data_IF_034930490862
#
_entry.id   IF_034930490862
#
_cell.length_a   1.000
_cell.length_b   1.000
_cell.length_c   1.000
_cell.angle_alpha   90.00
_cell.angle_beta   90.00
_cell.angle_gamma   90.00
#
_symmetry.space_group_name_H-M   'P 1'
#
loop_
_entity.id
_entity.type
_entity.pdbx_description
1 polymer ?
#
# COMPACT_ATOMS: atom_id res chain seq x y z
N UNK A 1 54.05 39.87 -37.44
CA UNK A 1 54.17 38.15 -36.83
C UNK A 1 54.30 37.82 -35.23
N UNK A 2 53.05 37.56 -34.71
CA UNK A 2 52.47 37.30 -33.45
C UNK A 2 51.97 36.25 -33.20
N UNK A 3 52.54 35.28 -32.03
CA UNK A 3 52.29 33.82 -31.91
C UNK A 3 50.72 33.58 -31.25
N UNK A 4 50.19 32.65 -32.11
CA UNK A 4 49.33 31.71 -31.38
C UNK A 4 49.45 30.94 -30.26
N UNK A 5 49.39 30.92 -28.81
CA UNK A 5 49.26 30.04 -28.20
C UNK A 5 48.14 29.26 -27.78
N UNK A 6 48.13 27.49 -28.23
CA UNK A 6 47.06 26.84 -27.95
C UNK A 6 47.05 26.30 -26.38
N UNK A 7 45.87 26.94 -26.01
CA UNK A 7 45.47 26.41 -24.57
C UNK A 7 44.70 24.82 -25.07
N UNK A 8 45.54 23.75 -24.39
CA UNK A 8 44.72 22.32 -24.24
C UNK A 8 44.02 22.43 -23.20
N UNK A 9 42.50 22.13 -23.36
CA UNK A 9 41.87 22.12 -22.43
C UNK A 9 42.08 20.07 -21.95
N UNK A 10 42.54 20.34 -20.56
CA UNK A 10 42.45 18.66 -20.07
C UNK A 10 41.12 18.50 -19.63
N UNK A 11 40.54 18.18 -20.25
CA UNK A 11 39.22 17.03 -20.01
C UNK A 11 39.51 16.04 -18.90
N UNK A 12 39.26 16.33 -17.17
CA UNK A 12 39.34 15.55 -15.73
C UNK A 12 38.01 14.67 -16.42
N UNK A 13 37.89 13.78 -16.90
CA UNK A 13 36.99 12.89 -16.34
C UNK A 13 36.64 12.16 -15.24
N UNK A 14 35.73 12.87 -13.85
CA UNK A 14 35.47 12.28 -12.60
C UNK A 14 34.88 11.07 -12.89
N UNK A 15 36.11 9.84 -12.86
CA UNK A 15 35.03 8.76 -12.65
C UNK A 15 34.66 8.24 -11.04
N UNK A 16 33.43 8.66 -11.40
CA UNK A 16 32.19 8.16 -10.27
C UNK A 16 32.31 6.62 -10.13
N UNK A 17 33.45 6.27 -8.94
CA UNK A 17 33.16 4.65 -8.61
C UNK A 17 32.02 4.39 -7.60
N UNK A 18 31.06 3.71 -8.44
CA UNK A 18 29.39 3.30 -7.55
C UNK A 18 30.55 1.84 -7.04
N UNK A 19 30.85 2.80 -5.46
CA UNK A 19 31.10 0.91 -4.81
C UNK A 19 29.77 0.53 -4.71
N UNK A 20 30.62 -1.01 -5.48
CA UNK A 20 29.28 -1.38 -4.79
C UNK A 20 28.80 -2.39 -3.42
N UNK A 21 28.12 -2.19 -2.89
CA UNK A 21 27.84 -2.49 -1.13
C UNK A 21 28.22 -4.00 -1.78
N UNK A 22 28.64 -4.93 -0.57
CA UNK A 22 28.46 -6.58 -0.56
C UNK A 22 28.46 -6.90 0.68
N UNK A 23 27.62 -7.84 0.97
CA UNK A 23 27.97 -8.51 2.56
C UNK A 23 29.01 -8.58 3.58
N UNK A 24 29.99 -8.46 3.08
CA UNK A 24 31.91 -8.46 3.53
C UNK A 24 32.07 -6.74 4.04
N UNK A 25 30.99 -5.82 2.96
CA UNK A 25 31.38 -4.55 4.04
C UNK A 25 30.00 -4.18 5.62
N UNK A 26 28.94 -5.01 5.11
CA UNK A 26 28.01 -5.57 6.29
C UNK A 26 28.60 -5.67 7.18
N UNK A 27 29.15 -7.18 7.32
CA UNK A 27 29.90 -7.57 8.49
C UNK A 27 30.58 -6.81 9.34
N UNK A 28 31.36 -5.79 9.16
CA UNK A 28 31.56 -4.47 9.86
C UNK A 28 31.05 -4.47 10.73
N UNK A 29 29.38 -4.14 10.61
CA UNK A 29 28.55 -3.82 11.36
C UNK A 29 27.84 -4.90 11.81
N UNK A 30 27.70 -5.17 13.61
CA UNK A 30 27.88 -6.39 14.52
C UNK A 30 26.24 -6.56 14.26
N UNK A 31 25.32 -6.26 13.42
CA UNK A 31 24.08 -6.29 13.61
C UNK A 31 23.75 -5.93 11.89
N UNK A 32 24.54 -5.92 11.10
CA UNK A 32 24.04 -5.27 10.07
C UNK A 32 23.75 -5.83 8.53
N UNK A 33 23.81 -7.17 8.82
CA UNK A 33 23.57 -8.40 7.44
C UNK A 33 22.08 -9.24 8.39
N UNK A 34 21.30 -9.74 8.02
CA UNK A 34 20.47 -10.44 7.93
C UNK A 34 20.57 -12.12 7.45
N UNK A 35 21.76 -12.55 6.72
CA UNK A 35 22.06 -13.41 6.09
C UNK A 35 20.76 -14.14 5.57
N UNK A 36 19.90 -15.04 6.68
CA UNK A 36 18.79 -15.87 6.56
C UNK A 36 17.67 -15.20 6.07
N UNK A 37 17.38 -13.96 5.98
CA UNK A 37 16.85 -13.20 5.17
C UNK A 37 16.91 -11.93 4.58
N UNK A 38 17.92 -12.09 3.95
CA UNK A 38 18.16 -10.89 3.49
C UNK A 38 19.33 -10.97 2.40
N UNK A 39 19.52 -12.84 1.87
CA UNK A 39 20.29 -13.03 1.14
C UNK A 39 19.76 -14.25 0.22
N UNK A 40 19.59 -13.83 -1.33
CA UNK A 40 19.26 -14.43 -2.18
C UNK A 40 19.38 -16.03 -2.59
N UNK A 41 20.63 -16.57 -2.05
CA UNK A 41 21.13 -17.66 -1.64
C UNK A 41 20.62 -18.89 -0.60
N UNK A 42 20.05 -17.83 0.40
CA UNK A 42 19.66 -18.44 1.67
C UNK A 42 18.12 -17.96 1.57
N UNK A 43 17.15 -17.13 1.24
CA UNK A 43 16.10 -17.17 1.37
C UNK A 43 15.53 -18.40 1.04
N UNK A 44 15.10 -18.37 -0.28
CA UNK A 44 14.43 -19.79 -1.02
C UNK A 44 13.45 -19.25 -0.97
N UNK A 45 12.27 -20.61 -0.85
CA UNK A 45 10.64 -19.95 -0.95
C UNK A 45 10.22 -19.30 0.33
N UNK A 46 10.89 -18.77 1.44
CA UNK A 46 10.82 -18.24 2.26
C UNK A 46 9.47 -17.30 2.37
N UNK A 47 8.42 -17.26 3.38
CA UNK A 47 7.28 -16.57 3.36
C UNK A 47 8.15 -15.29 3.43
N UNK A 48 6.67 -13.94 2.74
CA UNK A 48 6.86 -12.22 2.91
C UNK A 48 7.86 -12.04 3.78
N UNK A 49 6.37 -12.74 5.08
CA UNK A 49 7.11 -12.59 6.94
C UNK A 49 8.86 -12.75 7.51
N UNK A 50 9.51 -13.85 6.69
CA UNK A 50 10.37 -14.19 6.94
C UNK A 50 11.84 -14.17 5.99
N UNK A 51 11.12 -12.87 5.47
CA UNK A 51 12.47 -12.41 4.61
C UNK A 51 12.32 -10.58 4.41
N UNK A 52 13.41 -10.19 4.25
CA UNK A 52 13.76 -8.70 4.64
C UNK A 52 14.18 -8.25 3.17
N UNK A 53 14.04 -8.77 2.17
CA UNK A 53 14.02 -8.51 1.17
C UNK A 53 13.37 -9.53 -0.40
N UNK A 54 13.51 -8.61 -1.27
CA UNK A 54 13.07 -9.85 -2.82
C UNK A 54 14.40 -9.80 -3.58
N UNK A 55 14.30 -11.01 -4.21
CA UNK A 55 15.25 -11.94 -5.30
C UNK A 55 14.80 -11.81 -6.16
N UNK A 56 13.66 -11.20 -6.87
CA UNK A 56 13.00 -11.64 -7.91
C UNK A 56 13.45 -10.55 -9.58
N UNK A 57 13.17 -10.69 -10.23
CA UNK A 57 13.99 -9.85 -11.50
C UNK A 57 12.97 -8.49 -11.39
N UNK A 58 11.68 -8.34 -10.79
CA UNK A 58 11.04 -7.09 -10.51
C UNK A 58 11.15 -6.48 -9.06
N UNK A 59 12.50 -6.90 -8.52
CA UNK A 59 12.71 -6.28 -7.22
C UNK A 59 13.27 -4.86 -7.33
N UNK A 60 13.44 -4.54 -8.74
CA UNK A 60 14.22 -3.27 -8.62
C UNK A 60 13.28 -1.99 -8.94
N UNK A 61 12.17 -2.71 -9.33
CA UNK A 61 10.92 -1.92 -10.00
C UNK A 61 10.14 -1.42 -8.87
N UNK A 62 10.49 -2.20 -7.59
CA UNK A 62 9.58 -1.85 -6.70
C UNK A 62 10.60 -1.55 -5.11
N UNK A 63 11.81 -1.39 -5.60
CA UNK A 63 12.98 -1.15 -4.73
C UNK A 63 13.19 -1.79 -3.57
N UNK A 64 13.01 -3.13 -3.91
CA UNK A 64 12.42 -4.23 -2.43
C UNK A 64 14.11 -4.80 -2.38
N UNK A 65 14.71 -4.81 -3.70
CA UNK A 65 16.01 -6.12 -3.92
C UNK A 65 16.78 -6.00 -2.93
N UNK A 66 17.41 -6.99 -2.20
CA UNK A 66 18.46 -7.44 -1.89
C UNK A 66 19.39 -7.63 -2.51
N UNK A 67 20.94 -7.57 -1.81
CA UNK A 67 22.15 -6.69 -2.17
C UNK A 67 22.70 -7.52 -3.31
N UNK A 68 22.73 -8.85 -3.14
CA UNK A 68 22.89 -9.89 -4.00
C UNK A 68 21.64 -10.57 -5.14
N UNK A 69 20.40 -9.84 -5.10
CA UNK A 69 19.49 -9.74 -5.77
C UNK A 69 20.23 -9.73 -7.87
N UNK A 70 20.06 -10.50 -8.45
CA UNK A 70 20.53 -10.25 -10.16
C UNK A 70 20.03 -9.35 -10.20
N UNK A 71 20.88 -8.25 -11.61
CA UNK A 71 20.75 -7.03 -11.87
C UNK A 71 19.84 -7.98 -13.04
N UNK A 72 18.88 -6.83 -13.31
CA UNK A 72 17.20 -7.27 -14.16
C UNK A 72 17.37 -6.18 -15.35
N UNK A 73 17.33 -6.81 -16.38
CA UNK A 73 16.98 -4.92 -17.40
C UNK A 73 15.83 -4.57 -17.30
N UNK A 74 14.76 -5.54 -17.00
CA UNK A 74 13.20 -5.43 -16.77
C UNK A 74 13.02 -4.61 -16.35
N UNK A 75 14.12 -3.87 -15.14
CA UNK A 75 13.44 -2.68 -14.31
C UNK A 75 12.99 -1.63 -14.60
N UNK A 76 13.46 -1.12 -16.01
CA UNK A 76 13.37 0.07 -16.88
C UNK A 76 11.74 -0.11 -17.51
N UNK A 77 11.29 -1.09 -17.75
CA UNK A 77 10.24 -1.28 -18.17
C UNK A 77 8.91 -0.84 -17.13
N UNK A 78 9.05 -1.29 -16.04
CA UNK A 78 8.45 -1.34 -14.72
C UNK A 78 8.69 0.34 -14.33
N UNK A 79 9.69 1.12 -14.26
CA UNK A 79 9.75 2.09 -13.61
C UNK A 79 9.21 3.08 -13.99
N UNK A 80 8.37 3.04 -14.75
CA UNK A 80 7.20 3.95 -15.67
C UNK A 80 5.99 4.49 -14.69
N UNK A 81 5.68 3.20 -13.64
CA UNK A 81 4.65 3.06 -12.78
C UNK A 81 5.04 3.74 -11.27
N UNK A 82 4.75 4.77 -10.89
CA UNK A 82 4.78 5.09 -9.43
C UNK A 82 4.37 4.37 -8.50
N UNK A 83 4.77 3.44 -7.65
CA UNK A 83 3.69 2.42 -6.74
C UNK A 83 3.84 2.99 -5.55
N UNK A 84 2.97 2.76 -4.19
CA UNK A 84 3.05 3.34 -3.33
C UNK A 84 2.50 1.96 -2.57
N UNK A 85 3.08 1.89 -1.20
CA UNK A 85 2.83 0.67 -0.65
C UNK A 85 1.51 1.05 -0.01
N UNK A 86 0.36 0.49 0.19
CA UNK A 86 -0.75 1.05 0.75
C UNK A 86 -1.56 -0.50 1.86
N UNK A 87 -1.66 0.05 3.12
CA UNK A 87 -2.06 -0.50 4.17
C UNK A 87 -3.30 -2.01 3.58
N UNK A 88 -2.89 -3.20 4.14
CA UNK A 88 -4.49 -3.81 3.72
C UNK A 88 -4.09 -5.40 5.12
N UNK A 89 -5.43 -5.78 5.24
CA UNK A 89 -5.96 -6.89 6.04
C UNK A 89 -5.51 -6.55 7.13
N UNK A 90 -5.36 -7.42 8.26
CA UNK A 90 -5.34 -7.23 9.72
C UNK A 90 -3.75 -6.99 10.23
N UNK A 91 -2.86 -6.76 9.35
CA UNK A 91 -1.66 -6.61 9.66
C UNK A 91 -0.90 -5.33 9.66
N UNK A 92 -0.64 -4.39 10.56
CA UNK A 92 -0.25 -3.49 10.94
C UNK A 92 1.20 -2.81 10.44
N UNK A 93 1.81 -3.74 10.06
CA UNK A 93 3.44 -3.89 9.08
C UNK A 93 3.59 -4.01 7.67
N UNK A 94 2.47 -4.31 7.55
CA UNK A 94 2.19 -5.51 5.56
C UNK A 94 1.33 -4.91 4.91
N UNK A 95 1.47 -3.67 3.61
CA UNK A 95 0.78 -3.33 2.53
C UNK A 95 1.13 -4.26 1.79
N UNK A 96 0.87 -3.49 0.35
CA UNK A 96 0.67 -4.18 -0.77
C UNK A 96 1.16 -3.06 -1.74
N UNK A 97 2.13 -3.42 -2.51
CA UNK A 97 2.18 -2.14 -3.65
C UNK A 97 1.09 -1.85 -4.92
N UNK A 98 0.29 -0.58 -4.97
CA UNK A 98 -0.37 -0.54 -5.78
C UNK A 98 0.15 1.10 -6.42
N UNK A 99 -0.26 1.14 -7.56
CA UNK A 99 -0.10 2.09 -8.39
C UNK A 99 -0.66 3.49 -8.19
N UNK A 100 -0.79 4.16 -8.16
CA UNK A 100 -1.39 5.25 -7.91
C UNK A 100 -0.92 6.73 -8.07
N UNK A 101 -0.58 6.59 -8.92
CA UNK A 101 -0.62 7.94 -10.28
C UNK A 101 -0.89 7.75 -11.09
N UNK A 102 -1.27 8.54 -11.98
CA UNK A 102 -1.48 8.66 -13.66
C UNK A 102 -0.28 8.88 -14.16
N UNK A 103 -0.73 8.44 -15.11
CA UNK A 103 1.42 8.66 -16.52
C UNK A 103 1.33 10.27 -16.32
N UNK A 104 2.13 10.36 -16.90
CA UNK A 104 2.50 12.12 -16.21
C UNK A 104 1.85 12.86 -17.65
N UNK A 105 1.90 12.49 -18.40
CA UNK A 105 0.97 12.52 -19.86
C UNK A 105 -0.25 12.56 -20.01
N UNK A 106 -0.82 11.97 -18.52
CA UNK A 106 -2.69 11.91 -18.55
C UNK A 106 -3.16 13.17 -18.93
N UNK A 107 -4.50 13.70 -20.16
CA UNK A 107 -5.29 14.61 -20.36
C UNK A 107 -6.53 14.47 -20.20
N UNK A 108 -6.87 13.44 -19.68
CA UNK A 108 -8.45 13.35 -19.29
C UNK A 108 -8.53 14.37 -17.80
N UNK A 109 -9.56 13.72 -17.26
CA UNK A 109 -10.09 15.11 -16.05
C UNK A 109 -9.38 15.03 -15.16
N UNK A 110 -9.33 16.54 -14.73
CA UNK A 110 -8.60 16.47 -13.29
C UNK A 110 -8.81 16.01 -11.94
N UNK A 111 -10.30 16.05 -11.93
CA UNK A 111 -11.12 15.22 -10.94
C UNK A 111 -10.53 13.76 -11.16
N UNK A 112 -10.45 12.93 -11.87
CA UNK A 112 -9.77 11.33 -12.40
C UNK A 112 -8.44 11.60 -10.95
N UNK A 113 -7.74 12.34 -11.98
CA UNK A 113 -5.95 12.35 -11.72
C UNK A 113 -5.90 13.04 -9.91
N UNK A 114 -7.22 13.61 -9.66
CA UNK A 114 -7.11 14.35 -8.25
C UNK A 114 -7.37 12.72 -7.11
N UNK A 115 -8.34 12.09 -7.70
CA UNK A 115 -8.53 10.69 -7.18
C UNK A 115 -7.55 9.92 -6.75
N UNK A 116 -7.31 9.43 -7.77
CA UNK A 116 -5.93 8.86 -8.29
C UNK A 116 -4.96 8.76 -6.98
N UNK A 117 -4.02 9.94 -7.43
CA UNK A 117 -3.02 10.88 -6.60
C UNK A 117 -3.35 11.45 -5.11
N UNK A 118 -4.27 11.69 -4.99
CA UNK A 118 -4.53 12.51 -3.61
C UNK A 118 -4.71 11.26 -2.42
N UNK A 119 -4.85 12.24 -1.57
CA UNK A 119 -5.11 11.54 -0.10
C UNK A 119 -6.36 10.67 -0.20
N UNK A 120 -6.46 9.86 0.45
CA UNK A 120 -7.48 8.94 0.62
C UNK A 120 -9.15 9.89 1.40
N UNK A 121 -9.62 9.88 0.31
CA UNK A 121 -10.72 10.92 0.79
C UNK A 121 -11.85 10.14 1.58
N UNK A 122 -11.59 10.01 2.79
CA UNK A 122 -12.10 9.05 3.70
C UNK A 122 -14.11 9.37 4.37
N UNK A 123 -14.53 10.42 3.33
CA UNK A 123 -15.63 10.59 3.56
C UNK A 123 -16.42 9.84 2.62
N UNK A 124 -15.71 8.61 0.99
CA UNK A 124 -16.38 7.84 0.90
C UNK A 124 -15.80 6.80 0.78
N UNK A 125 -15.44 5.53 1.27
CA UNK A 125 -14.77 4.67 1.53
C UNK A 125 -14.75 3.93 0.45
N UNK A 126 -15.11 3.76 -0.55
CA UNK A 126 -15.20 3.85 -2.16
C UNK A 126 -14.45 3.82 -3.17
N UNK A 127 -14.27 5.53 -2.71
CA UNK A 127 -12.65 5.92 -3.54
C UNK A 127 -11.56 5.42 -3.50
N UNK A 128 -11.12 5.05 -2.00
CA UNK A 128 -10.25 4.42 -1.90
C UNK A 128 -10.24 2.84 -1.80
N UNK A 129 -11.06 1.97 -2.33
CA UNK A 129 -10.94 0.52 -2.61
C UNK A 129 -9.92 0.16 -3.35
N UNK A 130 -9.27 -0.68 -3.50
CA UNK A 130 -8.51 -1.26 -4.57
C UNK A 130 -8.92 -2.06 -5.11
N UNK A 131 -8.44 -2.24 -6.64
CA UNK A 131 -8.89 -2.88 -7.71
C UNK A 131 -7.67 -3.29 -8.39
N UNK A 132 -7.45 -4.55 -8.49
CA UNK A 132 -6.87 -6.01 -9.37
C UNK A 132 -7.33 -5.98 -10.32
N UNK A 133 -6.57 -5.68 -11.64
CA UNK A 133 -6.33 -6.67 -12.71
C UNK A 133 -6.08 -7.69 -12.26
N UNK A 134 -6.75 -9.33 -12.48
CA UNK A 134 -6.32 -9.85 -12.39
C UNK A 134 -5.53 -11.05 -13.06
N UNK A 135 -5.51 -10.48 -14.42
CA UNK A 135 -4.94 -10.86 -15.96
C UNK A 135 -4.35 -10.18 -15.96
N UNK A 136 -3.53 -9.36 -15.40
CA UNK A 136 -2.15 -8.42 -15.95
C UNK A 136 -1.12 -8.42 -14.03
N UNK A 137 -2.00 -8.95 -13.18
CA UNK A 137 -1.14 -9.09 -12.11
C UNK A 137 -0.72 -7.95 -11.34
N UNK A 138 -1.29 -6.67 -11.72
CA UNK A 138 -1.46 -5.34 -11.44
C UNK A 138 -2.52 -4.76 -10.53
N UNK A 139 -2.14 -4.60 -8.87
CA UNK A 139 -3.42 -3.44 -8.25
C UNK A 139 -2.83 -2.24 -8.51
N UNK A 140 -4.34 -1.66 -8.43
CA UNK A 140 -3.93 0.18 -8.84
C UNK A 140 -4.88 0.48 -7.10
N UNK A 141 -4.31 1.70 -7.11
CA UNK A 141 -4.76 2.36 -5.33
C UNK A 141 -6.54 2.38 -5.62
N UNK A 142 -6.74 2.79 -6.80
CA UNK A 142 -8.66 2.88 -6.59
C UNK A 142 -8.89 2.67 -8.17
N UNK A 143 -10.32 2.91 -8.31
CA UNK A 143 -10.48 2.61 -9.69
C UNK A 143 -10.00 3.76 -10.70
N UNK A 144 -10.38 5.18 -10.00
CA UNK A 144 -9.50 6.33 -10.68
C UNK A 144 -7.82 6.18 -11.16
N UNK A 145 -7.37 5.04 -10.34
CA UNK A 145 -5.96 4.92 -11.11
C UNK A 145 -5.97 4.04 -12.33
N UNK A 146 -7.08 3.10 -11.75
CA UNK A 146 -7.42 1.84 -13.44
C UNK A 146 -7.75 2.88 -14.45
N UNK A 147 -8.83 4.24 -14.30
CA UNK A 147 -9.50 4.49 -15.54
C UNK A 147 -7.94 5.46 -16.12
N UNK A 148 -7.35 6.21 -15.12
CA UNK A 148 -6.40 7.49 -15.57
C UNK A 148 -4.96 6.80 -16.27
N UNK A 149 -4.91 5.43 -15.94
CA UNK A 149 -3.61 4.31 -16.41
C UNK A 149 -4.63 3.53 -17.61
N UNK A 150 -5.82 3.68 -17.74
CA UNK A 150 -6.32 3.04 -19.23
C UNK A 150 -6.10 1.79 -19.27
N UNK A 151 -6.24 1.37 -17.85
CA UNK A 151 -6.28 -0.37 -17.15
C UNK A 151 -7.44 -0.99 -17.29
N UNK A 152 -8.79 -0.42 -18.15
CA UNK A 152 -9.93 -1.07 -17.84
C UNK A 152 -10.05 -2.21 -18.67
N UNK A 153 -10.57 -3.13 -18.09
CA UNK A 153 -10.62 -4.69 -18.27
C UNK A 153 -11.76 -5.43 -17.83
N UNK A 154 -12.21 -6.69 -18.45
CA UNK A 154 -13.05 -7.70 -17.80
C UNK A 154 -12.92 -8.07 -16.29
N UNK A 155 -11.10 -8.47 -16.71
CA UNK A 155 -10.84 -8.87 -15.57
C UNK A 155 -10.24 -8.07 -14.02
N UNK A 156 -11.07 -7.11 -13.51
CA UNK A 156 -10.55 -6.58 -13.07
C UNK A 156 -11.32 -6.93 -11.98
N UNK A 157 -11.08 -6.69 -10.42
CA UNK A 157 -11.63 -7.10 -9.09
C UNK A 157 -11.56 -5.89 -7.71
N UNK A 158 -12.70 -5.92 -7.45
CA UNK A 158 -12.63 -4.63 -6.28
C UNK A 158 -12.00 -5.16 -5.18
N UNK A 159 -11.25 -4.77 -3.86
CA UNK A 159 -11.19 -5.66 -2.75
C UNK A 159 -12.43 -5.26 -2.06
N UNK A 160 -12.92 -6.15 -1.33
CA UNK A 160 -13.35 -6.11 -0.11
C UNK A 160 -13.54 -5.24 0.89
N UNK A 161 -14.13 -4.39 1.32
CA UNK A 161 -14.63 -3.28 2.66
C UNK A 161 -14.71 -4.34 4.06
N UNK A 162 -13.88 -3.96 5.01
CA UNK A 162 -14.24 -4.83 6.26
C UNK A 162 -14.25 -3.45 7.29
N UNK A 163 -15.13 -3.09 7.95
CA UNK A 163 -15.11 -2.25 8.97
C UNK A 163 -15.04 -2.63 10.39
N UNK A 164 -13.76 -2.42 10.91
CA UNK A 164 -13.71 -2.65 12.00
C UNK A 164 -14.14 -1.16 13.43
N UNK A 165 -14.67 -1.82 14.58
CA UNK A 165 -14.86 -0.42 15.55
C UNK A 165 -14.11 -0.88 16.74
N UNK A 166 -13.47 0.41 17.28
CA UNK A 166 -12.56 0.23 18.67
C UNK A 166 -14.10 0.21 19.63
N UNK A 167 -13.85 -0.54 20.71
CA UNK A 167 -14.50 -0.47 21.74
C UNK A 167 -15.70 -0.42 21.84
N UNK A 168 -16.31 -1.57 20.47
CA UNK A 168 -17.66 -1.19 20.24
C UNK A 168 -18.62 -2.02 21.33
N UNK A 169 -19.77 -1.59 22.16
CA UNK A 169 -20.26 -2.88 22.99
C UNK A 169 -20.49 -4.00 22.42
N UNK A 170 -20.63 -5.08 23.01
CA UNK A 170 -21.32 -6.27 23.01
C UNK A 170 -22.42 -6.17 22.44
N UNK A 171 -23.79 -5.49 23.24
CA UNK A 171 -25.05 -5.21 23.06
C UNK A 171 -25.28 -4.47 21.80
N UNK A 172 -24.31 -4.61 20.58
CA UNK A 172 -24.80 -3.51 19.15
C UNK A 172 -24.12 -4.25 18.11
N UNK A 173 -24.85 -5.97 18.14
CA UNK A 173 -24.10 -6.14 16.98
C UNK A 173 -25.06 -6.43 15.46
N UNK A 174 -26.41 -6.36 15.56
CA UNK A 174 -27.05 -6.53 14.12
C UNK A 174 -26.54 -5.32 13.14
N UNK A 175 -26.60 -6.45 12.03
CA UNK A 175 -25.87 -5.26 10.79
C UNK A 175 -26.68 -4.33 10.73
N UNK A 176 -28.15 -4.16 10.77
CA UNK A 176 -29.15 -3.42 10.63
C UNK A 176 -28.98 -1.97 11.07
N UNK A 177 -28.20 -2.35 13.08
CA UNK A 177 -28.15 -1.30 13.61
C UNK A 177 -27.00 -0.46 13.04
N UNK A 178 -26.20 -1.00 12.72
CA UNK A 178 -24.65 -0.61 12.39
C UNK A 178 -24.91 0.33 10.97
N UNK A 179 -25.54 -0.04 9.96
CA UNK A 179 -26.06 0.70 9.06
C UNK A 179 -26.65 1.64 8.90
N UNK A 180 -27.62 1.76 9.85
CA UNK A 180 -28.51 2.55 10.57
C UNK A 180 -27.62 3.82 11.01
N UNK A 181 -27.10 3.75 12.16
CA UNK A 181 -25.89 4.78 13.14
C UNK A 181 -25.08 4.92 12.49
N UNK A 182 -24.50 4.14 11.19
CA UNK A 182 -22.97 4.58 10.81
C UNK A 182 -23.11 6.01 10.32
N UNK A 183 -22.12 6.93 10.42
CA UNK A 183 -22.04 8.23 10.16
C UNK A 183 -20.14 8.51 10.20
N UNK A 184 -20.42 9.06 8.88
CA UNK A 184 -19.15 10.10 9.10
C UNK A 184 -18.97 11.50 9.56
N UNK A 185 -17.96 11.59 10.59
CA UNK A 185 -17.79 12.88 11.38
C UNK A 185 -16.89 13.54 10.81
N UNK A 186 -17.06 14.48 9.57
CA UNK A 186 -16.24 15.80 9.08
C UNK A 186 -14.71 16.11 9.89
N UNK A 187 -15.13 16.56 11.13
CA UNK A 187 -14.67 17.57 12.00
C UNK A 187 -13.38 15.95 12.48
N UNK A 188 -13.58 14.78 12.29
CA UNK A 188 -12.85 14.29 12.98
C UNK A 188 -12.08 13.55 11.82
N UNK A 189 -12.54 13.19 10.84
CA UNK A 189 -12.47 12.64 9.56
C UNK A 189 -12.45 11.57 9.30
N UNK A 190 -13.31 10.75 10.72
CA UNK A 190 -13.26 9.59 10.83
C UNK A 190 -14.77 9.12 11.13
N UNK A 191 -15.43 7.43 9.83
CA UNK A 191 -16.30 7.18 10.14
C UNK A 191 -16.64 6.48 11.86
N UNK A 192 -17.67 6.20 11.98
CA UNK A 192 -18.04 5.34 13.18
C UNK A 192 -19.65 5.56 13.29
N UNK A 193 -19.83 4.82 14.81
CA UNK A 193 -21.50 4.99 15.61
C UNK A 193 -21.53 5.47 16.32
N UNK A 194 -22.45 6.72 15.89
CA UNK A 194 -23.25 7.42 17.18
C UNK A 194 -23.95 7.28 17.57
N UNK A 195 -23.67 6.93 19.05
CA UNK A 195 -25.05 6.55 20.30
C UNK A 195 -24.76 7.87 20.78
N UNK A 196 -26.58 7.87 21.67
CA UNK A 196 -26.59 8.54 22.52
C UNK A 196 -25.68 9.24 23.70
N UNK A 197 -24.54 8.50 24.13
CA UNK A 197 -23.67 8.45 25.00
C UNK A 197 -22.18 9.23 24.22
N UNK A 198 -21.93 8.35 23.26
CA UNK A 198 -20.66 8.35 23.20
C UNK A 198 -20.64 7.85 21.50
N UNK A 199 -19.37 8.75 20.59
CA UNK A 199 -19.02 7.78 19.35
C UNK A 199 -18.16 7.13 19.07
N UNK A 200 -18.07 5.76 18.64
CA UNK A 200 -17.48 4.64 18.39
C UNK A 200 -16.63 4.76 17.12
N UNK A 201 -15.17 5.22 16.67
CA UNK A 201 -14.82 5.34 15.49
C UNK A 201 -14.35 4.03 15.19
N UNK A 202 -14.47 4.17 13.31
CA UNK A 202 -14.14 2.90 12.79
C UNK A 202 -12.91 2.94 12.41
N UNK A 203 -12.40 2.14 11.92
CA UNK A 203 -11.44 1.69 10.61
C UNK A 203 -11.28 1.08 9.50
N UNK A 204 -11.29 1.13 8.91
CA UNK A 204 -11.30 0.27 7.27
C UNK A 204 -10.45 -0.13 7.22
N UNK A 205 -10.54 -2.02 6.76
CA UNK A 205 -9.80 -2.40 6.15
C UNK A 205 -10.28 -3.08 4.61
N UNK A 206 -9.02 -3.09 4.04
CA UNK A 206 -9.62 -3.99 2.81
C UNK A 206 -8.87 -5.20 2.82
N UNK A 207 -10.02 -6.15 2.19
CA UNK A 207 -9.26 -7.20 1.87
C UNK A 207 -8.86 -7.53 0.93
N UNK A 208 -8.14 -8.45 -0.19
CA UNK A 208 -8.21 -8.79 -1.09
C UNK A 208 -9.42 -9.83 -1.41
N UNK A 209 -9.27 -10.06 -2.88
CA UNK A 209 -10.31 -11.33 -3.42
C UNK A 209 -9.68 -12.96 -3.23
N UNK A 210 -10.33 -13.70 -3.03
CA UNK A 210 -9.85 -14.62 -2.93
C UNK A 210 -9.02 -15.50 -4.62
N UNK A 211 -9.62 -14.65 -5.57
CA UNK A 211 -9.18 -15.32 -6.65
C UNK A 211 -8.23 -14.64 -7.07
N UNK A 212 -7.17 -13.32 -6.21
CA UNK A 212 -6.30 -13.22 -6.15
C UNK A 212 -5.34 -13.60 -5.32
N UNK A 213 -4.45 -14.09 -6.25
CA UNK A 213 -3.45 -15.25 -5.60
C UNK A 213 -2.10 -14.92 -5.22
N UNK A 214 -1.58 -13.59 -6.25
CA UNK A 214 -0.63 -12.75 -5.97
C UNK A 214 -0.47 -11.37 -5.91
N UNK A 215 -0.28 -10.98 -5.03
CA UNK A 215 0.13 -9.18 -4.72
C UNK A 215 1.68 -9.40 -4.27
N UNK A 216 2.13 -8.13 -4.97
CA UNK A 216 3.44 -7.85 -4.15
C UNK A 216 3.19 -6.92 -2.61
N UNK A 217 3.97 -7.92 -2.25
CA UNK A 217 3.07 -7.06 -0.33
C UNK A 217 5.17 -6.20 -0.32
N UNK A 218 4.50 -5.30 0.93
CA UNK A 218 5.39 -4.22 0.95
C UNK A 218 5.33 -3.80 2.14
N UNK A 219 6.15 -3.16 2.81
CA UNK A 219 6.86 -2.68 4.21
C UNK A 219 5.88 -1.91 4.70
N UNK A 220 5.07 -1.25 6.03
CA UNK A 220 3.93 -0.21 5.83
C UNK A 220 5.55 0.62 7.09
N UNK A 221 5.21 1.62 6.46
CA UNK A 221 6.20 2.99 7.61
C UNK A 221 7.75 2.42 7.77
N UNK A 222 7.97 1.84 6.45
CA UNK A 222 9.33 1.81 6.19
C UNK A 222 10.04 3.01 6.02
N UNK A 223 11.59 3.30 6.93
CA UNK A 223 11.91 4.50 6.80
C UNK A 223 13.28 4.59 5.74
N UNK A 224 13.28 4.53 4.56
CA UNK A 224 13.99 3.92 3.26
C UNK A 224 14.99 5.91 2.89
N UNK A 225 15.16 6.48 3.59
CA UNK A 225 15.91 7.38 3.16
C UNK A 225 16.53 8.20 4.55
N UNK A 226 17.45 8.83 4.26
CA UNK A 226 17.94 9.86 5.17
C UNK A 226 17.80 11.24 5.58
N UNK A 227 17.59 11.79 6.90
CA UNK A 227 17.06 13.22 7.20
C UNK A 227 17.88 13.98 5.36
N UNK A 228 17.16 14.87 5.36
CA UNK A 228 17.66 16.08 3.94
C UNK A 228 18.87 17.03 4.65
N UNK A 229 19.28 16.79 6.04
CA UNK A 229 20.27 17.69 6.44
C UNK A 229 21.39 16.72 6.58
N UNK A 230 21.22 15.57 6.09
CA UNK A 230 22.35 14.71 6.74
C UNK A 230 23.42 14.66 5.81
N UNK A 231 25.00 14.74 6.32
CA UNK A 231 25.64 15.49 5.67
C UNK A 231 27.17 14.16 5.13
N UNK A 232 26.18 13.06 5.59
CA UNK A 232 27.35 12.10 4.98
C UNK A 232 26.72 10.96 3.67
N UNK A 233 27.23 11.82 2.57
CA UNK A 233 26.92 11.62 1.15
C UNK A 233 27.04 10.05 0.96
N UNK A 234 28.15 9.36 1.27
CA UNK A 234 28.34 8.19 0.54
C UNK A 234 27.29 7.07 1.93
N UNK A 235 26.79 7.60 3.23
CA UNK A 235 26.04 6.60 3.85
C UNK A 235 24.62 6.86 2.99
N UNK A 236 24.27 7.98 3.19
CA UNK A 236 23.11 8.88 2.37
C UNK A 236 22.57 7.55 1.14
N UNK A 237 23.45 7.70 -0.11
CA UNK A 237 23.59 6.56 -1.55
C UNK A 237 23.28 5.19 -0.74
N UNK A 238 24.35 4.71 0.24
CA UNK A 238 24.04 3.11 0.77
C UNK A 238 22.40 2.56 1.11
N UNK A 239 22.19 3.89 1.86
CA UNK A 239 20.63 3.87 2.27
C UNK A 239 19.76 3.70 1.35
N UNK A 240 19.66 4.05 0.42
CA UNK A 240 19.17 4.20 -0.93
C UNK A 240 19.20 2.82 -1.85
N UNK A 241 19.99 2.19 -2.11
CA UNK A 241 20.90 0.92 -2.82
C UNK A 241 19.76 0.30 -2.46
N UNK A 242 19.91 -0.67 -1.66
CA UNK A 242 19.53 -1.77 -1.74
C UNK A 242 18.63 -2.14 0.53
N UNK A 243 18.16 -3.28 0.01
CA UNK A 243 17.00 -3.03 0.99
C UNK A 243 17.78 -4.83 1.80
N UNK A 244 16.84 -4.43 2.73
CA UNK A 244 17.63 -5.67 4.71
C UNK A 244 17.07 -5.06 5.11
N UNK A 245 15.87 -5.10 5.50
CA UNK A 245 14.90 -4.77 6.13
C UNK A 245 15.71 -5.12 7.87
N UNK A 246 16.04 -3.89 8.07
CA UNK A 246 16.16 -3.90 10.34
C UNK A 246 15.70 -3.31 10.80
N UNK A 247 15.04 -3.57 12.20
CA UNK A 247 14.00 -2.93 13.46
C UNK A 247 15.24 -2.53 14.28
N UNK A 248 14.31 -1.58 15.29
CA UNK A 248 14.73 -0.63 16.27
C UNK A 248 13.32 -0.92 16.80
N UNK A 249 12.79 -1.83 17.98
CA UNK A 249 11.95 -1.82 18.01
C UNK A 249 10.89 -1.74 17.29
N UNK A 250 9.53 -1.16 17.17
CA UNK A 250 8.66 -1.15 16.41
C UNK A 250 8.88 -0.47 14.84
N UNK A 251 9.90 0.34 14.71
CA UNK A 251 10.29 1.43 13.46
C UNK A 251 11.16 0.16 12.50
N UNK A 252 10.98 -0.23 11.68
CA UNK A 252 11.23 -1.04 10.65
C UNK A 252 12.34 0.38 9.50
N UNK A 253 13.61 0.07 9.35
CA UNK A 253 14.28 0.59 8.39
C UNK A 253 14.69 0.20 7.41
N UNK A 254 14.80 0.63 6.26
CA UNK A 254 15.57 -0.04 4.77
C UNK A 254 16.55 -1.14 4.92
N UNK A 255 17.83 0.02 5.60
CA UNK A 255 18.69 -1.29 5.86
C UNK A 255 19.23 -0.45 7.17
N UNK A 256 20.58 -1.42 7.22
CA UNK A 256 21.40 -0.72 8.80
C UNK A 256 21.82 0.86 8.43
N UNK A 257 22.06 1.22 7.10
CA UNK A 257 22.79 2.02 6.72
C UNK A 257 21.81 3.57 7.10
N UNK A 258 20.33 3.08 6.42
CA UNK A 258 19.47 4.39 7.41
C UNK A 258 18.47 4.07 8.23
N UNK A 259 18.81 3.01 9.18
CA UNK A 259 19.25 2.80 10.82
C UNK A 259 19.70 3.76 10.96
N UNK A 260 20.90 3.67 11.31
CA UNK A 260 22.38 4.54 11.35
C UNK A 260 22.23 6.24 10.87
N UNK A 261 22.00 6.54 9.85
CA UNK A 261 21.51 7.84 9.38
C UNK A 261 20.96 8.56 10.17
N UNK A 262 19.26 7.62 10.70
CA UNK A 262 18.34 8.04 11.41
C UNK A 262 18.33 8.13 12.79
N UNK A 263 20.16 7.96 13.35
CA UNK A 263 20.80 8.31 14.53
C UNK A 263 20.17 7.03 15.29
N UNK A 264 19.67 5.49 15.28
CA UNK A 264 19.76 4.55 15.75
C UNK A 264 21.02 3.81 16.02
N UNK A 265 21.01 3.08 16.95
CA UNK A 265 22.90 2.52 17.30
C UNK A 265 22.39 1.20 16.17
N UNK A 266 23.36 0.60 16.04
CA UNK A 266 23.80 -0.97 15.14
C UNK A 266 23.74 -1.80 15.78
N UNK A 267 23.75 -1.86 17.26
CA UNK A 267 24.02 -2.75 18.28
C UNK A 267 22.18 -2.93 18.54
N UNK A 268 21.86 -2.15 18.69
CA UNK A 268 20.15 -2.16 18.90
C UNK A 268 19.14 -3.39 18.06
N UNK A 269 19.80 -3.32 16.50
CA UNK A 269 19.11 -3.37 15.48
C UNK A 269 18.94 -4.97 15.47
N UNK A 270 17.48 -5.24 14.91
CA UNK A 270 17.01 -6.62 14.94
C UNK A 270 16.89 -6.74 13.46
N UNK A 271 17.09 -8.14 13.32
CA UNK A 271 16.38 -8.57 11.74
C UNK A 271 15.18 -9.10 11.75
N UNK A 272 14.75 -9.52 12.96
CA UNK A 272 13.20 -9.23 12.90
C UNK A 272 11.96 -8.36 13.70
N UNK A 273 11.01 -8.14 13.72
CA UNK A 273 10.52 -7.36 13.82
C UNK A 273 10.38 -7.80 15.56
N UNK A 274 10.02 -6.64 16.78
CA UNK A 274 10.37 -7.56 18.03
C UNK A 274 8.64 -7.53 17.72
N UNK A 275 8.85 -9.27 18.10
CA UNK A 275 6.89 -9.65 18.59
C UNK A 275 7.30 -9.08 20.11
N UNK A 276 6.35 -7.75 19.89
CA UNK A 276 5.59 -7.63 21.87
C UNK A 276 5.05 -8.90 22.20
N UNK A 277 6.07 -9.46 22.72
CA UNK A 277 5.15 -10.52 23.21
C UNK A 277 4.29 -9.87 23.81
N UNK A 278 2.36 -10.44 23.31
CA UNK A 278 1.60 -9.77 24.14
C UNK A 278 1.82 -10.45 25.57
N UNK A 279 2.53 -9.89 26.26
CA UNK A 279 2.41 -9.85 27.67
C UNK A 279 0.57 -8.80 27.74
N UNK A 280 0.09 -10.27 28.24
CA UNK A 280 -1.47 -9.77 28.75
C UNK A 280 -0.95 -8.84 29.39
N UNK A 281 -1.53 -8.02 29.25
CA UNK A 281 -1.51 -6.74 30.20
C UNK A 281 -2.91 -7.27 30.62
N UNK A 282 -2.26 -7.88 32.03
CA UNK A 282 -3.53 -8.04 33.09
C UNK A 282 -4.21 -7.15 33.40
N UNK A 283 -4.72 -6.35 32.63
CA UNK A 283 -5.67 -5.12 32.71
C UNK A 283 -6.84 -5.97 33.72
N UNK A 284 -6.93 -5.57 34.79
CA UNK A 284 -8.34 -5.76 35.69
C UNK A 284 -9.35 -5.34 35.36
N UNK A 285 -9.53 -5.28 33.97
CA UNK A 285 -11.31 -5.51 33.26
C UNK A 285 -10.47 -6.02 32.12
N UNK A 286 -11.11 -6.87 31.88
CA UNK A 286 -11.38 -7.59 30.30
C UNK A 286 -12.51 -6.34 29.76
N UNK A 287 -11.80 -5.70 28.48
CA UNK A 287 -12.97 -4.90 28.09
C UNK A 287 -13.58 -5.95 27.47
N UNK A 288 -14.41 -6.43 27.51
CA UNK A 288 -16.03 -7.06 27.24
C UNK A 288 -15.83 -6.55 25.47
N UNK A 289 -15.44 -5.67 24.91
CA UNK A 289 -15.32 -5.06 23.81
C UNK A 289 -14.80 -6.08 22.81
N UNK A 290 -15.82 -7.28 21.99
CA UNK A 290 -15.28 -7.79 20.93
C UNK A 290 -15.26 -6.93 19.63
N UNK A 291 -14.41 -6.80 18.82
CA UNK A 291 -13.90 -5.74 17.70
C UNK A 291 -15.68 -6.74 16.83
N UNK A 292 -16.23 -5.89 16.27
CA UNK A 292 -17.39 -6.28 15.44
C UNK A 292 -16.72 -5.71 14.22
N UNK A 293 -16.42 -6.96 13.37
CA UNK A 293 -15.89 -6.65 12.29
C UNK A 293 -17.49 -6.84 10.91
N UNK A 294 -17.51 -6.09 10.02
CA UNK A 294 -18.81 -5.97 8.77
C UNK A 294 -17.97 -6.36 7.66
N UNK A 295 -17.94 -6.59 6.55
CA UNK A 295 -17.31 -7.18 5.01
C UNK A 295 -18.41 -6.73 3.77
N UNK A 296 -18.01 -6.00 3.28
CA UNK A 296 -19.08 -5.18 2.26
C UNK A 296 -18.31 -5.43 1.06
N UNK A 297 -19.06 -6.58 -0.04
CA UNK A 297 -18.67 -7.17 -1.29
C UNK A 297 -19.56 -6.38 -2.49
N UNK A 298 -18.56 -5.32 -3.39
CA UNK A 298 -19.29 -4.79 -4.20
C UNK A 298 -19.00 -5.28 -5.70
N UNK A 299 -18.16 -6.54 -5.19
CA UNK A 299 -18.76 -7.61 -6.69
C UNK A 299 -19.84 -8.23 -6.91
N UNK A 300 -20.57 -8.38 -6.14
CA UNK A 300 -22.16 -9.49 -5.80
C UNK A 300 -22.91 -8.49 -5.82
N UNK A 301 -23.03 -8.87 -7.99
CA UNK A 301 -24.31 -8.61 -8.47
C UNK A 301 -25.27 -10.05 -7.66
N UNK A 302 -25.30 -9.82 -6.04
CA UNK A 302 -26.54 -9.54 -5.41
C UNK A 302 -28.14 -9.81 -6.40
N UNK A 303 -28.88 -10.56 -6.31
CA UNK A 303 -30.46 -10.03 -7.48
C UNK A 303 -30.81 -9.33 -6.35
N UNK A 304 -31.26 -7.90 -7.33
CA UNK A 304 -31.51 -6.81 -6.67
C UNK A 304 -33.18 -7.02 -6.83
N UNK A 305 -33.35 -8.43 -6.32
CA UNK A 305 -34.98 -8.94 -6.12
C UNK A 305 -35.99 -8.77 -5.01
N UNK A 306 -35.10 -8.13 -3.64
CA UNK A 306 -35.32 -8.87 -2.47
C UNK A 306 -35.28 -7.01 -1.31
N UNK A 307 -36.74 -6.61 -1.61
CA UNK A 307 -37.08 -5.98 -0.91
C UNK A 307 -36.13 -5.08 0.32
N UNK A 308 -35.85 -3.83 -0.35
CA UNK A 308 -35.09 -2.56 0.08
C UNK A 308 -35.72 -0.92 -0.45
N UNK A 309 -36.75 -0.92 0.55
CA UNK A 309 -37.74 -0.51 -0.08
C UNK A 309 -37.34 1.41 -0.46
N UNK A 310 -36.03 1.57 -0.58
CA UNK A 310 -35.97 3.00 -1.37
C UNK A 310 -35.53 2.94 -2.60
N UNK A 311 -36.72 3.27 -3.97
CA UNK A 311 -36.67 3.22 -4.65
C UNK A 311 -35.67 4.10 -5.52
N UNK A 312 -34.40 3.32 -5.77
CA UNK A 312 -33.79 4.12 -7.01
C UNK A 312 -33.85 4.58 -8.43
N UNK A 313 -33.57 5.64 -8.72
CA UNK A 313 -34.29 5.41 -10.44
C UNK A 313 -33.65 4.54 -11.11
N UNK A 314 -34.08 3.85 -12.35
CA UNK A 314 -33.37 2.80 -13.41
C UNK A 314 -31.75 3.26 -13.52
N UNK A 315 -30.98 2.51 -12.91
CA UNK A 315 -29.90 2.24 -13.18
C UNK A 315 -28.94 2.66 -12.03
N UNK A 316 -29.46 3.24 -11.14
CA UNK A 316 -29.24 3.20 -9.59
C UNK A 316 -28.96 2.48 -8.87
N UNK A 317 -28.05 2.13 -7.68
CA UNK A 317 -28.13 1.39 -6.52
C UNK A 317 -27.42 2.00 -5.24
N UNK A 318 -28.96 1.74 -4.06
CA UNK A 318 -28.85 2.84 -3.36
C UNK A 318 -27.64 2.56 -2.18
N UNK A 319 -26.74 3.18 -2.20
CA UNK A 319 -25.27 3.23 -1.31
C UNK A 319 -25.59 3.59 -0.03
N UNK A 320 -25.58 2.40 0.61
CA UNK A 320 -25.39 2.53 2.19
C UNK A 320 -24.80 3.16 3.43
N UNK A 321 -23.82 3.52 2.59
CA UNK A 321 -22.69 4.25 3.62
C UNK A 321 -23.08 5.42 3.32
N UNK A 322 -23.48 6.43 2.14
CA UNK A 322 -23.54 7.81 1.88
C UNK A 322 -25.22 7.76 2.00
N UNK A 323 -26.14 6.96 2.62
CA UNK A 323 -27.55 6.96 2.61
C UNK A 323 -28.41 7.36 1.10
N UNK A 324 -27.72 7.12 0.02
CA UNK A 324 -28.29 8.16 -1.45
C UNK A 324 -28.32 6.65 -2.67
N UNK A 325 -28.84 6.98 -3.55
CA UNK A 325 -28.44 6.33 -4.50
C UNK A 325 -27.10 6.57 -5.50
N UNK A 326 -26.31 5.58 -6.38
CA UNK A 326 -25.54 5.85 -6.83
C UNK A 326 -26.06 5.63 -8.44
N UNK A 327 -25.75 6.65 -9.31
CA UNK A 327 -25.76 5.84 -10.69
C UNK A 327 -24.64 4.89 -11.04
N UNK A 328 -24.37 3.84 -11.46
CA UNK A 328 -23.56 2.57 -11.90
C UNK A 328 -23.44 3.33 -13.07
N UNK A 329 -22.01 3.24 -13.72
CA UNK A 329 -21.23 3.11 -14.95
C UNK A 329 -20.67 2.19 -15.11
N UNK A 330 -20.71 1.35 -16.05
CA UNK A 330 -19.75 0.49 -16.93
C UNK A 330 -18.98 1.35 -17.07
N UNK A 331 -18.26 0.25 -16.90
CA UNK A 331 -16.14 0.54 -17.32
C UNK A 331 -16.33 0.80 -18.32
N UNK A 332 -16.70 -0.11 -19.39
CA UNK A 332 -16.63 -0.24 -20.93
C UNK A 332 -17.25 0.37 -21.24
N UNK A 333 -16.69 1.33 -22.74
CA UNK A 333 -17.50 2.16 -23.34
C UNK A 333 -18.67 1.12 -24.17
N UNK A 334 -19.78 2.00 -24.34
CA UNK A 334 -20.90 1.44 -24.99
C UNK A 334 -21.74 -0.09 -24.08
N UNK A 335 -21.40 0.20 -22.97
CA UNK A 335 -22.29 -0.66 -22.06
C UNK A 335 -22.85 0.30 -20.99
N UNK A 336 -24.33 -0.40 -20.82
CA UNK A 336 -25.30 -0.07 -20.25
C UNK A 336 -25.27 -1.52 -18.53
N UNK A 337 -25.87 -0.46 -17.49
CA UNK A 337 -26.07 -1.12 -16.40
C UNK A 337 -27.88 -0.91 -16.29
N UNK A 338 -27.68 -2.96 -16.56
CA UNK A 338 -29.13 -3.17 -16.58
C UNK A 338 -29.17 -4.54 -15.95
N UNK A 339 -30.46 -4.69 -15.21
CA UNK A 339 -30.88 -5.43 -14.30
C UNK A 339 -29.44 -6.02 -13.14
N UNK A 340 -28.76 -5.44 -12.50
CA UNK A 340 -27.03 -5.31 -11.75
C UNK A 340 -26.14 -5.63 -12.53
N UNK A 341 -26.29 -5.70 -13.91
CA UNK A 341 -24.66 -5.97 -14.85
C UNK A 341 -24.92 -5.02 -16.07
N UNK A 342 -23.86 -5.21 -16.02
CA UNK A 342 -23.26 -4.08 -17.26
C UNK A 342 -23.25 -4.87 -18.68
N UNK A 343 -24.49 -4.28 -19.41
CA UNK A 343 -24.37 -5.21 -20.73
C UNK A 343 -24.26 -4.24 -21.55
N UNK A 344 -23.14 -4.84 -23.22
CA UNK A 344 -23.02 -4.12 -24.02
C UNK A 344 -24.48 -3.31 -24.81
N UNK A 345 -24.73 -2.39 -24.86
CA UNK A 345 -25.86 -1.84 -26.01
C UNK A 345 -26.02 -2.02 -27.52
#
# INVERSE_FOLDING_TARGET
MTKLEKFGFIILVSASFSQAVDYRELSRWTSGSCPPRDNCRLIGDKSFAERNCECDQFCSAFQDCCIDAPDSPLWRIFRSRSTTCMPYGNESSVGAYVVGNCPANYAGPKKVKDFCEGHDDFEDPFFSTPVTDVLANVTFRNRYCVECNRAVTPSLKSWFISIKFENLPTHYPSEEFVWKHLEFIPLLKKWGIRTSRRFYPSVFIFHKPDNITSIRQCRLNLISSCPPDFTRVGLKKTCELYTSVVYSGERAYRNIQCAVCNGENPRHLSCTKSQKNNEIENDPFPSLSHPFEMIVDFNLTKNAEENTTENCETGSVMDYFLKKCRRIECALPNYTFNNGKCKKN
#
